data_IF_730358732425
#
_entry.id   IF_730358732425
#
_cell.length_a   1.000
_cell.length_b   1.000
_cell.length_c   1.000
_cell.angle_alpha   90.00
_cell.angle_beta   90.00
_cell.angle_gamma   90.00
#
_symmetry.space_group_name_H-M   'P 1'
#
loop_
_entity.id
_entity.type
_entity.pdbx_description
1 polymer ?
#
# COMPACT_ATOMS: atom_id res chain seq x y z
N UNK A 1 2.49 18.76 -16.37
CA UNK A 1 0.75 18.18 -16.31
C UNK A 1 -0.23 19.51 -15.34
N UNK A 2 0.36 20.04 -14.79
CA UNK A 2 -0.48 21.37 -13.89
C UNK A 2 0.34 22.54 -13.82
N UNK A 3 0.28 23.34 -14.22
CA UNK A 3 1.05 24.81 -14.56
C UNK A 3 -0.08 25.46 -13.85
N UNK A 4 -0.98 25.49 -12.80
CA UNK A 4 -1.89 26.31 -12.31
C UNK A 4 -2.99 26.70 -12.73
N UNK A 5 -3.23 26.24 -14.17
CA UNK A 5 -4.22 26.69 -15.17
C UNK A 5 -5.50 25.25 -14.60
N UNK A 6 -6.05 25.24 -13.82
CA UNK A 6 -7.19 23.95 -13.75
C UNK A 6 -8.49 24.15 -14.65
N UNK A 7 -8.45 25.43 -14.91
CA UNK A 7 -9.64 25.41 -15.57
C UNK A 7 -9.46 25.50 -17.06
N UNK A 8 -8.58 25.75 -17.64
CA UNK A 8 -7.97 25.60 -18.90
C UNK A 8 -7.63 23.98 -19.02
N UNK A 9 -7.00 23.54 -18.04
CA UNK A 9 -7.19 21.73 -17.71
C UNK A 9 -8.33 21.05 -18.06
N UNK A 10 -9.25 21.61 -17.47
CA UNK A 10 -10.62 20.63 -17.47
C UNK A 10 -11.46 20.76 -18.73
N UNK A 11 -11.42 22.54 -19.18
CA UNK A 11 -11.91 22.76 -20.27
C UNK A 11 -11.73 21.63 -21.64
N UNK A 12 -9.96 21.20 -21.33
CA UNK A 12 -9.63 20.65 -22.40
C UNK A 12 -9.61 19.12 -22.26
N UNK A 13 -9.70 18.86 -21.25
CA UNK A 13 -10.31 17.19 -21.02
C UNK A 13 -11.90 17.13 -21.19
N UNK A 14 -12.85 17.77 -20.79
CA UNK A 14 -13.90 17.83 -21.31
C UNK A 14 -13.99 17.63 -22.85
N UNK A 15 -13.31 18.45 -23.93
CA UNK A 15 -13.07 18.72 -25.22
C UNK A 15 -12.46 16.82 -25.62
N UNK A 16 -11.79 16.59 -24.93
CA UNK A 16 -11.21 15.09 -25.09
C UNK A 16 -12.35 14.04 -24.88
N UNK A 17 -13.07 14.36 -23.69
CA UNK A 17 -14.39 13.42 -23.86
C UNK A 17 -15.25 13.35 -24.98
N UNK A 18 -15.22 14.74 -25.34
CA UNK A 18 -16.66 14.67 -26.81
C UNK A 18 -16.68 14.28 -27.71
N UNK A 19 -14.55 14.38 -28.34
CA UNK A 19 -14.09 13.56 -28.81
C UNK A 19 -13.98 12.06 -28.86
N UNK A 20 -13.81 11.48 -27.74
CA UNK A 20 -13.98 10.16 -27.39
C UNK A 20 -14.89 9.29 -27.54
N UNK A 21 -16.48 9.74 -27.13
CA UNK A 21 -17.44 9.84 -27.24
C UNK A 21 -18.19 9.03 -28.76
N UNK A 22 -17.06 9.46 -29.85
CA UNK A 22 -17.08 9.41 -30.85
C UNK A 22 -16.66 8.15 -31.37
N UNK A 23 -15.86 7.35 -30.66
CA UNK A 23 -15.06 5.85 -30.99
C UNK A 23 -13.92 5.52 -30.73
N UNK A 24 -13.61 6.60 -29.36
CA UNK A 24 -12.57 6.51 -28.07
C UNK A 24 -13.02 4.97 -27.74
N UNK A 25 -11.77 4.16 -26.76
CA UNK A 25 -11.46 3.30 -26.31
C UNK A 25 -12.22 3.53 -24.86
N UNK A 26 -12.72 2.84 -24.19
CA UNK A 26 -13.36 2.55 -22.69
C UNK A 26 -12.67 2.78 -22.19
N UNK A 27 -10.89 2.50 -22.29
CA UNK A 27 -10.14 2.91 -21.49
C UNK A 27 -9.36 4.43 -21.41
N UNK A 28 -9.38 5.01 -22.46
CA UNK A 28 -9.05 6.50 -22.53
C UNK A 28 -10.05 7.21 -21.97
N UNK A 29 -11.78 6.91 -22.83
CA UNK A 29 -12.53 7.24 -21.43
C UNK A 29 -12.59 7.61 -19.94
N UNK A 30 -12.03 6.51 -19.83
CA UNK A 30 -11.50 6.32 -17.95
C UNK A 30 -10.66 7.43 -17.90
N UNK A 31 -9.40 6.92 -18.40
CA UNK A 31 -8.21 7.75 -18.04
C UNK A 31 -8.75 9.07 -18.12
N UNK A 32 -9.71 9.73 -18.80
CA UNK A 32 -9.75 10.79 -19.15
C UNK A 32 -10.81 11.37 -17.86
N UNK A 33 -11.56 10.68 -17.79
CA UNK A 33 -12.40 11.09 -16.19
C UNK A 33 -11.74 11.10 -14.89
N UNK A 34 -10.85 10.32 -14.59
CA UNK A 34 -9.79 9.90 -13.51
C UNK A 34 -9.19 11.34 -13.41
N UNK A 35 -8.25 11.47 -14.94
CA UNK A 35 -7.76 12.77 -14.48
C UNK A 35 -8.36 14.09 -14.41
N UNK A 36 -9.57 14.24 -15.16
CA UNK A 36 -10.82 15.22 -15.22
C UNK A 36 -11.18 15.39 -13.81
N UNK A 37 -11.49 14.60 -13.07
CA UNK A 37 -11.71 14.44 -11.37
C UNK A 37 -10.38 14.81 -10.72
N UNK A 38 -9.54 14.44 -10.92
CA UNK A 38 -8.41 14.98 -10.04
C UNK A 38 -7.95 16.92 -10.18
N UNK A 39 -8.13 17.31 -11.72
CA UNK A 39 -8.30 18.30 -11.98
C UNK A 39 -9.43 19.08 -11.56
N UNK A 40 -10.70 18.83 -11.04
CA UNK A 40 -11.63 19.21 -10.27
C UNK A 40 -10.97 19.29 -8.90
N UNK A 41 -10.68 18.32 -8.60
CA UNK A 41 -10.45 18.15 -7.40
C UNK A 41 -9.31 19.11 -6.38
N UNK A 42 -8.33 19.20 -7.02
CA UNK A 42 -7.34 20.56 -7.09
C UNK A 42 -7.61 21.51 -7.25
N UNK A 43 -8.66 22.42 -7.63
CA UNK A 43 -9.20 23.41 -8.40
C UNK A 43 -10.16 23.70 -7.15
N UNK A 44 -10.75 22.74 -6.04
CA UNK A 44 -11.66 22.80 -5.18
C UNK A 44 -13.24 22.28 -5.23
N UNK A 45 -13.13 21.95 -6.91
CA UNK A 45 -14.66 21.29 -7.19
C UNK A 45 -14.90 20.19 -7.09
N UNK A 46 -15.08 19.62 -5.72
CA UNK A 46 -15.37 18.38 -5.01
C UNK A 46 -16.70 17.71 -5.60
N UNK A 47 -17.79 18.84 -6.11
CA UNK A 47 -19.18 18.54 -6.58
C UNK A 47 -18.33 17.43 -8.02
N UNK A 48 -17.58 18.06 -8.67
CA UNK A 48 -17.65 17.97 -9.95
C UNK A 48 -16.68 16.47 -10.22
N UNK A 49 -15.20 16.67 -9.38
CA UNK A 49 -14.36 15.77 -9.08
C UNK A 49 -14.69 14.64 -8.59
N UNK A 50 -16.25 14.40 -7.29
CA UNK A 50 -16.83 13.32 -7.56
C UNK A 50 -17.47 12.98 -8.29
N UNK A 51 -18.21 13.48 -9.34
CA UNK A 51 -19.14 13.14 -10.28
C UNK A 51 -17.88 12.43 -11.29
N UNK A 52 -16.85 12.99 -11.97
CA UNK A 52 -15.90 12.45 -12.35
C UNK A 52 -15.28 11.04 -12.16
N UNK A 53 -15.12 11.41 -10.81
CA UNK A 53 -14.41 9.97 -10.70
C UNK A 53 -15.71 8.62 -10.52
N UNK A 54 -16.64 8.72 -10.27
CA UNK A 54 -17.85 7.79 -10.10
C UNK A 54 -17.76 7.57 -11.68
N UNK A 55 -17.78 8.44 -12.48
CA UNK A 55 -18.00 8.35 -14.15
C UNK A 55 -16.41 7.48 -14.75
N UNK A 56 -15.39 7.50 -13.91
CA UNK A 56 -14.32 6.55 -13.89
C UNK A 56 -14.33 5.59 -13.69
N UNK A 57 -15.45 4.87 -12.54
CA UNK A 57 -15.02 3.87 -11.61
C UNK A 57 -16.62 2.94 -12.37
N UNK A 58 -17.44 3.40 -12.88
CA UNK A 58 -18.18 2.87 -13.77
C UNK A 58 -17.90 1.99 -15.05
N UNK A 59 -16.99 2.72 -15.48
CA UNK A 59 -16.12 2.12 -16.72
C UNK A 59 -15.10 1.31 -16.28
N UNK A 60 -14.51 1.18 -15.16
CA UNK A 60 -13.18 0.67 -15.12
C UNK A 60 -13.83 -1.15 -14.50
N UNK A 61 -14.82 -0.92 -13.30
CA UNK A 61 -15.02 -2.19 -12.98
C UNK A 61 -16.01 -3.35 -13.71
N UNK A 62 -16.56 -2.87 -14.92
CA UNK A 62 -16.99 -3.74 -15.67
C UNK A 62 -15.89 -4.47 -16.53
N UNK A 63 -14.94 -3.77 -17.26
CA UNK A 63 -13.58 -3.86 -17.80
C UNK A 63 -12.31 -4.74 -17.06
N UNK A 64 -12.82 -5.05 -15.40
CA UNK A 64 -11.54 -5.13 -14.42
C UNK A 64 -10.02 -4.24 -14.77
N UNK A 65 -10.28 -2.98 -15.25
CA UNK A 65 -9.60 -2.21 -15.79
C UNK A 65 -9.09 -1.84 -13.67
N UNK A 66 -7.72 -1.64 -13.66
CA UNK A 66 -7.36 -1.60 -12.54
C UNK A 66 -6.29 -0.57 -11.95
N UNK A 67 -5.89 0.18 -12.98
CA UNK A 67 -4.68 1.54 -13.28
C UNK A 67 -5.37 2.49 -12.70
N UNK A 68 -6.59 2.97 -13.87
CA UNK A 68 -7.69 4.19 -13.76
C UNK A 68 -8.48 4.08 -12.57
N UNK A 69 -8.83 2.96 -11.86
CA UNK A 69 -9.57 2.41 -10.91
C UNK A 69 -9.16 2.66 -9.52
N UNK A 70 -7.77 1.97 -9.13
CA UNK A 70 -7.24 2.47 -7.96
C UNK A 70 -7.10 4.04 -7.90
N UNK A 71 -6.42 5.01 -9.43
CA UNK A 71 -6.28 6.27 -8.64
C UNK A 71 -7.44 7.14 -8.24
N UNK A 72 -8.52 6.58 -9.30
CA UNK A 72 -9.75 7.44 -9.16
C UNK A 72 -10.79 7.04 -7.78
N UNK A 73 -10.11 5.64 -7.09
CA UNK A 73 -10.53 5.55 -5.58
C UNK A 73 -10.11 6.04 -4.77
N UNK A 74 -7.97 6.32 -4.78
CA UNK A 74 -7.67 7.12 -4.15
C UNK A 74 -8.38 9.00 -3.84
N UNK A 75 -8.14 9.27 -5.12
CA UNK A 75 -8.79 10.94 -5.29
C UNK A 75 -10.55 10.87 -4.73
N UNK A 76 -11.12 10.02 -5.03
CA UNK A 76 -12.24 10.09 -4.65
C UNK A 76 -12.48 10.26 -3.01
N UNK A 77 -11.50 9.39 -2.43
CA UNK A 77 -11.44 9.49 -0.88
C UNK A 77 -11.08 10.39 -0.15
N UNK A 78 -10.42 10.95 -1.25
CA UNK A 78 -9.52 12.38 -0.23
C UNK A 78 -10.86 13.44 -0.70
N UNK A 79 -11.64 13.38 -2.13
CA UNK A 79 -12.50 14.34 -2.11
C UNK A 79 -13.82 13.94 -1.14
N UNK A 80 -14.13 12.68 -1.04
CA UNK A 80 -15.33 12.73 0.08
C UNK A 80 -14.66 13.31 1.53
N UNK A 81 -13.33 12.81 1.85
CA UNK A 81 -13.05 13.19 3.55
C UNK A 81 -13.10 15.16 3.10
N UNK A 82 -12.36 15.73 2.50
CA UNK A 82 -13.29 16.71 2.33
C UNK A 82 -14.27 17.99 1.85
N UNK A 83 -15.55 16.71 1.38
CA UNK A 83 -16.62 17.55 1.53
C UNK A 83 -17.61 17.39 2.72
N UNK A 84 -17.69 15.89 3.09
CA UNK A 84 -18.44 16.02 4.28
C UNK A 84 -17.84 15.77 5.32
N UNK A 85 -16.89 15.38 5.08
CA UNK A 85 -15.79 14.19 6.50
C UNK A 85 -16.70 13.33 7.16
N UNK A 86 -17.05 12.11 5.68
CA UNK A 86 -17.20 10.48 6.14
C UNK A 86 -16.18 10.28 5.89
N UNK A 87 -15.52 9.93 7.14
CA UNK A 87 -14.35 9.04 7.29
C UNK A 87 -14.59 7.97 7.20
N UNK A 88 -15.93 7.23 8.01
CA UNK A 88 -15.83 5.37 7.40
C UNK A 88 -15.65 5.27 5.73
N UNK A 89 -16.49 6.41 4.73
CA UNK A 89 -16.56 6.04 3.43
C UNK A 89 -15.20 6.21 3.10
N UNK A 90 -14.28 7.52 3.09
CA UNK A 90 -13.35 7.79 2.67
C UNK A 90 -11.94 6.89 2.93
N UNK A 91 -11.90 5.94 3.91
CA UNK A 91 -11.24 5.24 4.99
C UNK A 91 -11.17 4.01 3.76
N UNK A 92 -12.53 3.68 3.70
CA UNK A 92 -13.29 2.52 3.04
C UNK A 92 -12.76 2.40 1.08
N UNK A 93 -12.67 3.77 0.60
CA UNK A 93 -12.09 3.84 -0.58
C UNK A 93 -10.73 3.94 -0.38
N UNK A 94 -9.79 4.71 0.48
CA UNK A 94 -8.38 4.41 0.14
C UNK A 94 -8.00 3.10 0.52
N UNK A 95 -8.75 2.48 1.43
CA UNK A 95 -8.38 0.34 1.68
C UNK A 95 -8.46 -0.18 0.12
N UNK A 96 -9.34 0.39 -0.39
CA UNK A 96 -9.55 -0.54 -1.76
C UNK A 96 -8.53 0.28 -2.85
N UNK A 97 -7.94 1.06 -2.94
CA UNK A 97 -7.17 1.70 -3.46
C UNK A 97 -6.04 0.91 -3.79
N UNK A 98 -5.65 1.28 -1.84
CA UNK A 98 -4.36 0.85 -1.69
C UNK A 98 -4.46 -1.13 -1.98
N UNK A 99 -5.22 -1.92 -1.69
CA UNK A 99 -5.35 -3.50 -2.39
C UNK A 99 -5.13 -3.26 -3.82
N UNK A 100 -5.79 -2.33 -4.72
CA UNK A 100 -5.32 -2.80 -6.20
C UNK A 100 -3.60 -2.27 -6.25
N UNK A 101 -3.55 -1.49 -5.48
CA UNK A 101 -2.18 -0.60 -5.71
C UNK A 101 -1.03 -1.83 -5.73
N UNK A 102 -1.25 -2.12 -4.16
CA UNK A 102 -0.11 -3.51 -3.73
C UNK A 102 -0.32 -4.64 -4.90
N UNK A 103 -1.32 -5.23 -5.50
CA UNK A 103 -1.20 -6.01 -6.54
C UNK A 103 -0.71 -5.51 -7.68
N UNK A 104 -0.27 -4.38 -8.18
CA UNK A 104 -0.26 -4.08 -9.18
C UNK A 104 1.58 -3.50 -8.98
N UNK A 105 2.10 -3.24 -7.87
CA UNK A 105 3.52 -3.17 -7.40
C UNK A 105 3.67 -1.53 -7.70
N UNK A 106 2.51 -0.61 -7.28
CA UNK A 106 2.54 1.31 -7.63
C UNK A 106 2.87 1.27 -6.08
N UNK A 107 4.37 1.43 -5.79
CA UNK A 107 4.47 1.75 -5.21
C UNK A 107 4.35 3.69 -4.85
N UNK A 108 4.31 4.52 -5.71
CA UNK A 108 4.03 5.88 -6.03
C UNK A 108 2.66 5.89 -5.15
N UNK A 109 1.67 4.95 -5.93
CA UNK A 109 -0.12 5.00 -5.10
C UNK A 109 0.22 4.01 -3.67
N UNK A 110 0.65 3.58 -3.42
CA UNK A 110 0.86 2.73 -2.15
C UNK A 110 1.22 4.19 -1.30
N UNK A 111 2.48 4.81 -1.52
CA UNK A 111 2.62 6.03 -0.78
C UNK A 111 1.69 7.00 -0.61
N UNK A 112 1.10 7.56 -1.60
CA UNK A 112 -0.39 8.20 -1.91
C UNK A 112 -1.58 7.78 -1.01
N UNK A 113 -1.72 6.77 -0.78
CA UNK A 113 -2.72 6.18 0.43
C UNK A 113 -2.11 5.69 1.75
N UNK A 114 -1.04 5.54 1.99
CA UNK A 114 -0.11 5.64 3.15
C UNK A 114 -0.35 6.67 3.86
N UNK A 115 -0.15 8.51 3.25
CA UNK A 115 -0.17 9.46 3.48
C UNK A 115 -1.89 9.97 3.57
N UNK A 116 -3.12 9.88 2.75
CA UNK A 116 -4.37 9.71 2.67
C UNK A 116 -4.76 9.58 4.34
N UNK A 117 -4.49 8.12 4.52
CA UNK A 117 -5.08 7.79 5.46
C UNK A 117 -4.40 8.12 6.94
N UNK A 118 -3.18 8.60 6.83
CA UNK A 118 -2.88 8.94 8.03
C UNK A 118 -3.50 10.29 8.25
N UNK A 119 -3.73 11.14 7.18
CA UNK A 119 -4.33 12.70 7.21
C UNK A 119 -5.87 12.52 8.07
N UNK A 120 -6.52 11.35 7.46
CA UNK A 120 -7.64 10.49 7.82
C UNK A 120 -8.20 10.40 9.27
N UNK A 121 -7.01 9.53 9.74
CA UNK A 121 -6.50 9.04 10.93
C UNK A 121 -6.09 10.61 11.99
N UNK A 122 -5.68 11.49 11.80
CA UNK A 122 -4.56 12.35 13.00
C UNK A 122 -5.70 12.95 13.95
N UNK A 123 -6.49 12.85 13.95
CA UNK A 123 -8.01 13.41 14.89
C UNK A 123 -7.98 12.19 15.88
N UNK A 124 -8.57 10.89 15.53
CA UNK A 124 -9.39 9.44 16.10
C UNK A 124 -7.93 8.69 16.75
N UNK A 125 -6.42 9.26 16.21
CA UNK A 125 -5.39 7.76 16.35
C UNK A 125 -4.25 8.75 15.89
N UNK A 126 -3.86 10.01 16.67
CA UNK A 126 -2.68 10.65 16.06
C UNK A 126 -1.23 9.14 16.30
N UNK A 127 -1.00 8.51 16.70
CA UNK A 127 -0.22 7.33 17.09
C UNK A 127 -0.11 6.38 15.38
N UNK A 128 -1.10 6.11 15.16
CA UNK A 128 -1.60 5.90 14.20
C UNK A 128 -1.36 6.43 12.57
N UNK A 129 -1.42 7.58 12.61
CA UNK A 129 -1.36 8.49 11.65
C UNK A 129 0.08 9.01 11.65
N UNK A 130 1.11 8.96 12.60
CA UNK A 130 2.37 9.42 12.54
C UNK A 130 3.16 8.36 12.01
N UNK A 131 2.65 6.72 12.40
CA UNK A 131 3.13 5.49 12.11
C UNK A 131 3.12 5.68 10.25
N UNK A 132 1.76 5.99 9.96
CA UNK A 132 1.92 5.63 9.04
C UNK A 132 2.41 6.77 7.60
N UNK A 133 2.52 8.36 8.22
CA UNK A 133 3.37 9.11 7.87
C UNK A 133 4.91 8.82 7.30
N UNK A 134 5.26 7.89 8.45
CA UNK A 134 7.29 7.49 8.50
C UNK A 134 7.08 6.63 7.47
N UNK A 135 6.26 5.44 7.17
CA UNK A 135 5.93 4.47 6.29
C UNK A 135 5.90 4.78 5.08
N UNK A 136 5.36 6.25 4.44
CA UNK A 136 4.97 7.03 3.16
C UNK A 136 6.68 7.54 3.03
N UNK A 137 7.00 8.07 3.87
CA UNK A 137 8.27 8.55 3.97
C UNK A 137 9.20 8.02 3.39
N UNK A 138 9.73 6.79 4.28
CA UNK A 138 10.37 5.49 3.69
C UNK A 138 10.07 4.89 2.23
N UNK A 139 8.63 5.11 1.58
CA UNK A 139 8.42 5.21 0.19
C UNK A 139 9.09 6.34 -0.63
N UNK A 140 8.73 7.10 -0.02
CA UNK A 140 9.29 9.10 -0.84
C UNK A 140 10.64 8.67 -1.18
N UNK A 141 10.84 8.22 -0.04
CA UNK A 141 12.79 8.23 -0.34
C UNK A 141 13.23 7.37 -1.08
N UNK A 142 12.49 5.70 -1.46
CA UNK A 142 12.85 4.76 -2.06
C UNK A 142 12.10 5.07 -3.71
N UNK A 143 11.53 5.82 -3.93
CA UNK A 143 11.24 6.61 -5.32
C UNK A 143 11.45 7.58 -6.00
N UNK A 144 12.60 8.15 -4.98
CA UNK A 144 13.48 9.47 -5.39
C UNK A 144 12.17 10.25 -5.57
N UNK A 145 11.49 10.40 -4.97
CA UNK A 145 10.81 11.62 -5.52
C UNK A 145 9.94 12.52 -4.30
N UNK A 146 8.83 13.30 -3.98
CA UNK A 146 8.34 13.63 -2.51
C UNK A 146 7.07 14.01 -3.06
N UNK A 147 5.97 14.08 -2.17
CA UNK A 147 4.89 14.70 -1.87
C UNK A 147 4.49 16.35 -2.39
N UNK A 148 5.98 16.95 -2.15
CA UNK A 148 5.64 18.34 -2.85
C UNK A 148 5.71 18.15 -4.42
N UNK A 149 6.08 17.57 -5.31
CA UNK A 149 5.68 17.66 -6.75
C UNK A 149 4.24 17.61 -6.75
N UNK A 150 3.96 16.85 -6.14
CA UNK A 150 2.13 17.09 -6.65
C UNK A 150 1.23 18.28 -5.34
N UNK A 151 0.72 18.93 -6.81
CA UNK A 151 -0.14 20.39 -5.69
C UNK A 151 -0.90 20.08 -5.02
N UNK A 152 -1.41 21.00 -4.01
CA UNK A 152 -2.20 20.64 -3.14
C UNK A 152 -1.73 19.59 -1.56
N UNK A 153 -1.23 18.17 -2.27
CA UNK A 153 -1.28 18.06 -0.90
C UNK A 153 0.19 17.79 0.25
N UNK A 154 0.99 18.67 -0.19
CA UNK A 154 1.99 18.77 0.99
C UNK A 154 1.54 19.41 1.99
N UNK A 155 0.35 20.39 1.89
CA UNK A 155 0.07 20.99 3.40
C UNK A 155 -1.45 20.39 4.14
N UNK A 156 -1.82 19.17 3.42
CA UNK A 156 -2.41 18.23 4.11
C UNK A 156 -1.07 17.49 5.15
N UNK A 157 -0.32 17.01 4.73
CA UNK A 157 0.78 16.55 5.63
C UNK A 157 1.15 17.48 6.84
N UNK A 158 1.42 18.40 6.17
CA UNK A 158 1.79 19.97 7.15
C UNK A 158 0.95 19.49 8.58
N UNK A 159 -0.42 20.17 8.13
CA UNK A 159 -1.11 20.38 8.84
C UNK A 159 -1.43 18.80 9.81
N UNK A 160 -1.46 17.34 9.30
CA UNK A 160 -1.44 16.14 9.71
C UNK A 160 -0.38 16.04 11.41
N UNK A 161 0.89 16.14 10.32
CA UNK A 161 2.19 16.37 11.12
C UNK A 161 1.88 17.36 12.64
N UNK A 162 1.66 18.37 12.36
CA UNK A 162 1.12 19.32 13.13
C UNK A 162 -0.12 18.90 14.09
N UNK A 163 -0.63 19.04 13.83
CA UNK A 163 -1.96 18.29 14.72
C UNK A 163 -2.07 16.74 15.61
N UNK A 164 -1.35 16.36 14.75
CA UNK A 164 -0.75 14.66 15.60
C UNK A 164 0.24 15.11 17.17
N UNK A 165 1.34 16.33 16.45
CA UNK A 165 2.48 16.59 17.59
C UNK A 165 1.59 17.37 18.46
N UNK A 166 0.70 17.79 18.59
CA UNK A 166 -0.41 19.24 19.40
C UNK A 166 -1.12 18.08 19.77
N UNK A 167 -1.66 16.98 19.34
CA UNK A 167 -2.57 16.19 19.68
C UNK A 167 -2.01 15.22 21.39
N UNK A 168 -0.52 14.52 20.97
CA UNK A 168 -0.25 13.55 21.73
C UNK A 168 1.57 14.14 22.25
N UNK A 169 2.16 14.47 21.79
CA UNK A 169 3.54 15.69 22.62
C UNK A 169 4.32 15.17 20.99
N UNK A 170 5.48 16.16 21.19
CA UNK A 170 6.25 15.73 19.86
C UNK A 170 7.21 14.35 19.89
N UNK A 171 7.60 14.08 21.21
CA UNK A 171 8.39 12.82 21.65
C UNK A 171 7.58 11.58 21.27
N UNK A 172 6.42 11.26 21.57
CA UNK A 172 5.68 9.92 21.03
C UNK A 172 5.50 10.00 19.66
N UNK A 173 5.45 11.49 18.80
CA UNK A 173 5.18 11.32 17.60
C UNK A 173 6.25 10.71 17.02
N UNK A 174 7.55 11.20 17.33
CA UNK A 174 8.73 10.94 16.95
C UNK A 174 9.30 9.32 16.98
N UNK A 175 8.49 8.56 18.01
CA UNK A 175 8.82 7.64 18.13
C UNK A 175 8.06 6.37 17.47
N UNK A 176 6.36 7.28 17.09
CA UNK A 176 5.31 6.52 16.68
C UNK A 176 6.13 6.61 15.09
N UNK A 177 6.46 7.48 14.50
CA UNK A 177 6.72 8.01 13.09
C UNK A 177 8.13 6.93 13.35
N UNK A 178 8.99 6.80 13.91
CA UNK A 178 10.32 5.93 14.08
C UNK A 178 9.60 4.66 13.54
N UNK A 179 8.74 4.01 14.48
CA UNK A 179 8.38 2.85 13.94
C UNK A 179 7.59 2.47 12.67
N UNK A 180 7.21 3.83 11.82
CA UNK A 180 7.00 3.53 10.69
C UNK A 180 7.69 3.72 9.41
N UNK A 181 8.46 4.08 9.56
CA UNK A 181 10.32 4.29 9.26
C UNK A 181 11.05 3.09 9.26
N UNK A 182 10.69 1.93 10.07
CA UNK A 182 11.39 0.72 10.15
C UNK A 182 10.39 -0.49 9.94
N UNK A 183 9.28 -0.12 9.45
CA UNK A 183 8.50 -1.31 8.68
C UNK A 183 9.07 -1.74 7.45
N UNK A 184 8.89 -3.10 6.70
CA UNK A 184 8.76 -3.00 5.70
C UNK A 184 7.35 -2.37 4.60
N UNK A 185 7.63 -2.19 3.34
CA UNK A 185 6.51 -2.12 2.79
C UNK A 185 5.43 -3.17 2.85
N UNK A 186 5.55 -4.55 2.94
CA UNK A 186 4.65 -5.24 3.28
C UNK A 186 3.83 -5.22 4.78
N UNK A 187 4.61 -5.14 5.30
CA UNK A 187 4.48 -4.38 6.61
C UNK A 187 3.26 -3.17 6.83
N UNK A 188 3.69 -2.39 6.15
CA UNK A 188 2.96 -0.99 5.88
C UNK A 188 1.88 -1.09 5.66
N UNK A 189 1.56 -2.00 4.49
CA UNK A 189 0.27 -1.98 3.60
C UNK A 189 -0.59 -2.59 4.33
N UNK A 190 -0.26 -3.92 5.25
CA UNK A 190 -0.99 -4.96 6.08
C UNK A 190 -1.56 -3.60 7.30
N UNK A 191 -0.80 -2.99 7.46
CA UNK A 191 -0.94 -2.27 9.14
C UNK A 191 -1.82 -1.07 8.05
N UNK A 192 -1.86 -0.46 7.13
CA UNK A 192 -2.74 0.43 6.92
C UNK A 192 -3.88 -0.03 6.25
N UNK A 193 -4.23 -1.34 6.01
CA UNK A 193 -5.34 -2.11 5.88
C UNK A 193 -5.91 -2.79 6.82
N UNK A 194 -6.08 -2.19 8.16
CA UNK A 194 -6.17 -3.07 9.20
C UNK A 194 -6.29 -4.39 9.14
N UNK A 195 -5.37 -5.28 8.33
CA UNK A 195 -5.09 -6.62 8.10
C UNK A 195 -5.03 -7.41 9.57
N UNK A 196 -5.56 -7.85 10.26
CA UNK A 196 -5.44 -8.73 11.80
C UNK A 196 -4.47 -9.61 11.15
N UNK A 197 -3.49 -8.74 12.27
CA UNK A 197 -2.37 -10.49 11.86
C UNK A 197 -3.09 -11.12 11.80
N UNK A 198 -2.46 -11.82 10.51
CA UNK A 198 -3.72 -13.06 10.46
C UNK A 198 -3.95 -13.92 11.95
N UNK A 199 -4.93 -14.07 13.02
CA UNK A 199 -5.00 -15.41 13.72
C UNK A 199 -4.84 -16.50 13.31
N UNK A 200 -4.00 -16.68 11.96
CA UNK A 200 -3.39 -18.00 11.33
C UNK A 200 -2.45 -17.38 10.90
N UNK A 201 -1.41 -16.44 10.97
CA UNK A 201 -0.20 -16.28 10.68
C UNK A 201 0.46 -15.49 11.34
N UNK A 202 0.74 -15.74 12.90
CA UNK A 202 1.47 -15.55 13.91
C UNK A 202 2.64 -16.08 13.50
N UNK A 203 3.95 -15.40 12.72
CA UNK A 203 5.15 -14.84 13.06
C UNK A 203 5.16 -14.77 14.22
N UNK A 204 5.70 -15.53 15.07
CA UNK A 204 6.03 -15.45 16.55
C UNK A 204 7.43 -14.33 16.44
N UNK A 205 7.05 -12.98 17.14
CA UNK A 205 8.67 -12.20 17.40
C UNK A 205 8.84 -12.94 18.88
N UNK A 206 9.64 -14.36 18.46
CA UNK A 206 10.76 -14.41 19.30
C UNK A 206 11.91 -13.83 18.89
N UNK A 207 12.47 -13.25 19.50
CA UNK A 207 13.81 -12.75 19.37
C UNK A 207 14.72 -14.14 19.89
N UNK A 208 15.63 -15.25 19.49
CA UNK A 208 16.55 -15.86 19.29
C UNK A 208 17.31 -16.71 18.40
N UNK A 209 18.28 -16.00 18.19
CA UNK A 209 19.44 -16.48 16.94
C UNK A 209 20.12 -17.50 17.43
N UNK A 210 19.51 -18.36 16.33
CA UNK A 210 20.22 -19.75 15.81
C UNK A 210 21.31 -18.84 14.76
N UNK A 211 22.79 -19.78 14.61
CA UNK A 211 23.98 -19.40 14.20
C UNK A 211 24.07 -18.48 12.89
N UNK A 212 22.85 -18.43 11.78
CA UNK A 212 22.47 -18.33 10.88
C UNK A 212 21.72 -17.25 10.37
N UNK A 213 20.84 -16.56 11.41
CA UNK A 213 19.66 -15.77 11.10
C UNK A 213 18.37 -16.62 10.57
N UNK A 214 18.32 -17.46 10.96
CA UNK A 214 16.99 -18.08 10.10
C UNK A 214 16.17 -18.11 11.63
N UNK A 215 14.73 -18.20 11.36
CA UNK A 215 13.80 -18.12 12.40
C UNK A 215 13.82 -19.55 12.72
N UNK A 216 12.82 -20.06 14.08
CA UNK A 216 12.35 -21.41 14.36
C UNK A 216 12.03 -22.10 13.49
N UNK A 217 10.92 -21.14 12.78
CA UNK A 217 9.94 -21.80 12.08
C UNK A 217 10.61 -21.85 10.66
N UNK A 218 11.42 -21.07 10.14
CA UNK A 218 12.12 -21.26 8.86
C UNK A 218 13.43 -22.56 9.27
N UNK A 219 13.43 -22.54 10.12
CA UNK A 219 14.78 -23.58 10.63
C UNK A 219 14.27 -25.09 10.25
N UNK A 220 12.84 -24.99 11.42
CA UNK A 220 11.79 -26.03 11.29
C UNK A 220 11.17 -26.38 9.60
N UNK A 221 11.10 -25.59 9.05
CA UNK A 221 10.96 -26.16 7.38
C UNK A 221 11.73 -26.62 6.91
N UNK A 222 13.66 -25.67 7.31
CA UNK A 222 14.89 -26.21 6.72
C UNK A 222 15.14 -27.86 6.92
N UNK A 223 14.46 -27.93 8.20
CA UNK A 223 14.66 -29.43 8.57
C UNK A 223 13.86 -30.40 7.70
N UNK A 224 12.27 -29.93 7.70
CA UNK A 224 11.36 -30.63 7.03
C UNK A 224 12.15 -31.05 5.15
N UNK A 225 12.60 -29.65 4.63
CA UNK A 225 12.91 -30.12 3.33
C UNK A 225 14.41 -30.86 3.21
N UNK A 226 14.84 -30.60 4.23
CA UNK A 226 16.24 -32.11 4.14
C UNK A 226 15.95 -33.44 4.14
N UNK A 227 14.31 -33.70 4.66
CA UNK A 227 14.14 -34.95 4.57
C UNK A 227 13.26 -35.40 3.07
N UNK A 228 13.33 -34.12 2.35
CA UNK A 228 12.90 -34.67 0.76
C UNK A 228 10.99 -34.40 0.81
N UNK A 229 10.62 -33.89 1.86
CA UNK A 229 8.97 -33.51 1.91
C UNK A 229 8.86 -32.42 0.75
N UNK A 230 7.27 -32.25 0.35
CA UNK A 230 7.28 -31.13 -0.45
C UNK A 230 6.47 -30.36 0.05
N UNK A 231 6.56 -28.84 -0.29
CA UNK A 231 5.76 -28.13 0.09
C UNK A 231 4.25 -28.30 0.37
N UNK A 232 3.84 -29.50 -0.26
CA UNK A 232 2.27 -29.42 0.45
C UNK A 232 2.27 -30.44 1.15
N UNK A 233 3.50 -31.12 1.58
CA UNK A 233 3.69 -32.20 2.71
C UNK A 233 4.21 -32.01 4.10
N UNK A 234 4.83 -30.87 3.68
CA UNK A 234 5.37 -29.85 4.69
C UNK A 234 4.10 -29.27 5.31
N UNK A 235 3.47 -28.25 4.59
CA UNK A 235 1.80 -27.12 4.43
C UNK A 235 0.89 -28.56 5.85
N UNK A 236 0.88 -30.06 5.25
CA UNK A 236 -0.29 -30.60 5.93
C UNK A 236 0.73 -31.53 7.29
N UNK A 237 1.77 -31.47 7.66
CA UNK A 237 2.75 -31.25 8.90
C UNK A 237 3.05 -30.42 9.53
N UNK A 238 2.59 -29.16 9.07
CA UNK A 238 2.69 -28.01 9.90
C UNK A 238 1.27 -27.44 10.25
N UNK A 239 0.65 -28.10 9.78
CA UNK A 239 -1.16 -27.45 9.43
C UNK A 239 -1.10 -25.99 8.92
N UNK A 240 -0.67 -25.83 7.78
CA UNK A 240 -0.46 -24.24 7.38
C UNK A 240 -1.17 -24.76 5.68
N UNK A 241 -1.12 -23.22 5.16
CA UNK A 241 -1.20 -23.13 3.50
C UNK A 241 0.01 -23.49 2.81
N UNK A 242 -0.34 -24.37 1.53
CA UNK A 242 1.01 -24.22 1.14
C UNK A 242 1.85 -23.33 0.61
N UNK A 243 0.79 -22.09 0.39
CA UNK A 243 1.34 -20.75 -0.49
C UNK A 243 2.17 -20.38 1.22
N UNK A 244 1.72 -20.34 2.56
CA UNK A 244 2.86 -20.26 3.69
C UNK A 244 4.40 -21.08 3.10
N UNK A 245 4.02 -22.04 3.74
CA UNK A 245 5.16 -22.77 3.18
C UNK A 245 6.06 -22.34 1.73
N UNK A 246 5.46 -22.36 0.88
CA UNK A 246 6.05 -21.26 -0.70
C UNK A 246 7.56 -20.30 -0.15
N UNK A 247 6.24 -19.04 0.33
CA UNK A 247 7.05 -18.06 1.25
C UNK A 247 7.85 -18.46 2.24
N UNK A 248 7.88 -19.47 3.05
CA UNK A 248 9.11 -20.10 4.13
C UNK A 248 10.06 -20.19 3.35
N UNK A 249 9.93 -20.86 2.45
CA UNK A 249 10.88 -21.53 1.27
C UNK A 249 11.75 -20.33 0.70
N UNK A 250 11.15 -19.62 0.43
CA UNK A 250 11.84 -18.62 -0.58
C UNK A 250 12.72 -17.32 0.39
N UNK A 251 12.00 -17.15 1.65
CA UNK A 251 12.92 -16.50 2.95
C UNK A 251 13.79 -17.07 2.91
N UNK A 252 13.75 -18.28 3.27
CA UNK A 252 15.53 -19.55 3.65
C UNK A 252 16.05 -19.33 2.64
N UNK A 253 15.76 -19.31 1.29
CA UNK A 253 16.98 -19.04 -0.08
C UNK A 253 17.57 -17.80 0.06
N UNK A 254 16.39 -16.60 0.34
CA UNK A 254 17.03 -15.42 0.29
C UNK A 254 17.95 -15.48 1.09
N UNK A 255 17.97 -15.37 2.73
CA UNK A 255 18.77 -15.47 4.01
C UNK A 255 20.12 -16.31 3.54
N UNK A 256 19.92 -17.49 2.93
CA UNK A 256 20.97 -18.53 3.11
C UNK A 256 22.41 -17.86 1.75
N UNK A 257 21.18 -17.06 0.94
CA UNK A 257 22.12 -16.72 -0.46
C UNK A 257 22.00 -18.22 -1.37
N UNK A 258 20.86 -18.99 -0.91
CA UNK A 258 20.97 -20.06 -2.17
C UNK A 258 19.36 -19.89 -3.03
N UNK A 259 19.53 -20.69 -4.20
CA UNK A 259 18.85 -20.28 -5.02
C UNK A 259 17.87 -21.69 -5.37
N UNK A 260 18.14 -22.58 -4.97
CA UNK A 260 17.32 -23.90 -4.99
C UNK A 260 17.14 -25.00 -3.42
N UNK A 261 16.28 -24.79 -3.22
CA UNK A 261 15.40 -26.48 -2.48
C UNK A 261 16.86 -27.03 -1.62
N UNK A 262 17.29 -27.61 -2.90
CA UNK A 262 18.38 -28.95 -2.70
C UNK A 262 19.74 -28.20 -2.19
N UNK A 263 19.79 -26.71 -2.28
CA UNK A 263 20.72 -26.62 -1.63
C UNK A 263 20.95 -26.12 0.06
N UNK A 264 19.64 -26.05 -0.15
CA UNK A 264 18.96 -26.09 1.89
C UNK A 264 18.76 -27.28 2.55
N UNK A 265 18.66 -28.29 1.76
CA UNK A 265 18.80 -29.91 2.17
C UNK A 265 20.02 -30.47 2.51
N UNK A 266 21.16 -29.89 1.17
CA UNK A 266 22.64 -29.85 1.74
C UNK A 266 23.24 -29.37 2.81
N UNK A 267 22.92 -28.22 2.71
CA UNK A 267 23.50 -27.39 4.02
C UNK A 267 22.89 -27.62 5.26
N UNK A 268 21.36 -28.18 5.51
CA UNK A 268 20.78 -28.82 6.71
C UNK A 268 21.42 -30.30 7.17
N UNK A 269 22.09 -31.04 6.02
CA UNK A 269 22.63 -32.59 6.48
C UNK A 269 24.25 -32.00 6.95
N UNK A 270 24.81 -31.30 6.29
CA UNK A 270 26.08 -30.78 6.80
C UNK A 270 26.43 -30.58 8.04
N UNK A 271 25.65 -30.02 8.96
CA UNK A 271 25.24 -29.68 10.35
C UNK A 271 24.68 -30.63 11.19
N UNK A 272 23.72 -31.66 10.42
CA UNK A 272 23.75 -32.76 11.03
C UNK A 272 24.48 -34.21 11.85
N UNK A 273 25.53 -33.99 10.62
CA UNK A 273 26.73 -34.49 11.06
C UNK A 273 27.74 -34.43 12.58
N UNK A 274 27.48 -35.49 13.43
CA UNK A 274 28.16 -34.88 14.96
C UNK A 274 29.60 -34.83 14.24
#
# INVERSE_FOLDING_TARGET
MFMGDFEGSAESFKRALDGLQSGGNLRDIAQTHGVLGMTYGFAGDLQRAAASHHACLNICEPAEESWYRSYSLWHLGLVVWADDGDLTRAVALEKQSLELKRRMDDRLGVALCLEALAWMHTREDPRRAARLLGAADTLWTMIATSLEAIPGLFPLRQDSEKSAREAMGSEPFTASYAEGTAIDLASAIAYALEEKPATGSIADPEPRTGPIGLTKREHQIAELLATGLTNQDIASKLVISRRTVETHVENILVKLGFTSRTQVAVWIRERSKP
#
